data_IF_783386116028
#
_entry.id   IF_783386116028
#
_cell.length_a   1.000
_cell.length_b   1.000
_cell.length_c   1.000
_cell.angle_alpha   90.00
_cell.angle_beta   90.00
_cell.angle_gamma   90.00
#
_symmetry.space_group_name_H-M   'P 1'
#
loop_
_entity.id
_entity.type
_entity.pdbx_description
1 polymer ?
#
# COMPACT_ATOMS: atom_id res chain seq x y z
N UNK A 1 0.00 -14.44 0.29
CA UNK A 1 1.52 -13.62 0.77
C UNK A 1 1.59 -13.01 -0.65
N UNK A 2 1.91 -11.13 0.17
CA UNK A 2 2.38 -10.11 -0.56
C UNK A 2 3.15 -10.13 -1.39
N UNK A 3 3.35 -9.57 -2.67
CA UNK A 3 4.27 -9.54 -3.94
C UNK A 3 5.70 -9.33 -3.15
N UNK A 4 6.56 -8.37 -2.23
CA UNK A 4 7.39 -7.78 -1.89
C UNK A 4 7.70 -8.75 -0.47
N UNK A 5 7.32 -9.76 0.25
CA UNK A 5 7.35 -10.83 0.96
C UNK A 5 8.06 -11.87 1.00
N UNK A 6 9.30 -12.07 -0.17
CA UNK A 6 9.94 -13.13 -0.73
C UNK A 6 10.95 -12.88 0.22
N UNK A 7 11.92 -14.23 0.98
CA UNK A 7 12.77 -14.53 1.71
C UNK A 7 13.59 -14.85 0.43
N UNK A 8 14.55 -13.75 -0.15
CA UNK A 8 15.01 -13.97 -1.31
C UNK A 8 16.42 -14.22 -0.50
N UNK A 9 16.46 -16.12 -1.03
CA UNK A 9 17.65 -16.62 -0.69
C UNK A 9 18.86 -16.53 -1.59
N UNK A 10 19.87 -15.65 0.06
CA UNK A 10 21.09 -15.25 -1.13
C UNK A 10 21.33 -16.21 -1.86
N UNK A 11 22.23 -15.59 -3.22
CA UNK A 11 24.05 -15.95 -3.67
C UNK A 11 23.92 -15.50 -4.76
N UNK A 12 24.37 -14.83 -5.17
CA UNK A 12 25.41 -14.66 -6.52
C UNK A 12 24.88 -13.79 -7.91
N UNK A 13 25.44 -12.35 -7.81
CA UNK A 13 25.29 -11.50 -8.81
C UNK A 13 24.65 -10.39 -8.49
N UNK A 14 25.67 -9.10 -8.22
CA UNK A 14 25.06 -7.80 -7.59
C UNK A 14 25.00 -7.64 -9.38
N UNK A 15 24.04 -7.02 -9.47
CA UNK A 15 23.78 -5.60 -10.98
C UNK A 15 24.27 -4.62 -10.50
N UNK A 16 24.37 -3.75 -11.18
CA UNK A 16 25.23 -2.19 -10.26
C UNK A 16 23.76 -1.70 -10.34
N UNK A 17 22.75 -1.71 -10.81
CA UNK A 17 21.36 -0.91 -10.64
C UNK A 17 21.15 -1.19 -8.82
N UNK A 18 21.22 -1.88 -8.68
CA UNK A 18 20.95 -2.18 -6.93
C UNK A 18 21.62 -1.26 -5.93
N UNK A 19 22.37 -0.62 -6.42
CA UNK A 19 23.45 0.52 -5.16
C UNK A 19 22.81 1.58 -5.69
N UNK A 20 21.73 1.80 -6.27
CA UNK A 20 20.95 3.30 -6.28
C UNK A 20 19.67 3.94 -5.95
N UNK A 21 18.76 2.80 -5.41
CA UNK A 21 17.86 2.37 -4.28
C UNK A 21 18.34 4.14 -3.11
N UNK A 22 17.04 4.93 -2.72
CA UNK A 22 17.67 6.27 -1.67
C UNK A 22 17.95 5.06 -0.92
N UNK A 23 18.88 5.14 -0.30
CA UNK A 23 19.04 4.62 1.59
C UNK A 23 18.26 5.80 2.26
N UNK A 24 17.49 5.53 3.11
CA UNK A 24 16.86 6.29 4.31
C UNK A 24 17.85 7.09 4.81
N UNK A 25 17.89 8.44 4.89
CA UNK A 25 19.11 9.26 5.95
C UNK A 25 19.35 8.37 7.31
N UNK A 26 20.00 7.30 7.06
CA UNK A 26 20.70 6.63 8.75
C UNK A 26 21.38 7.69 9.36
N UNK A 27 21.26 7.99 10.91
CA UNK A 27 22.02 8.35 11.72
C UNK A 27 22.97 7.03 12.58
N UNK A 28 24.05 6.87 12.49
CA UNK A 28 24.29 5.78 12.91
C UNK A 28 24.31 5.45 14.41
N UNK A 29 23.88 4.34 14.40
CA UNK A 29 23.09 3.85 15.90
C UNK A 29 22.17 3.02 16.57
N UNK A 30 20.76 3.98 15.45
CA UNK A 30 20.00 3.10 15.98
C UNK A 30 19.28 1.90 14.34
N UNK A 31 18.34 1.06 15.52
CA UNK A 31 17.88 0.10 14.91
C UNK A 31 16.85 0.65 13.91
N UNK A 32 16.51 0.64 12.70
CA UNK A 32 15.97 1.13 11.46
C UNK A 32 14.30 0.61 11.75
N UNK A 33 14.26 -0.70 11.99
CA UNK A 33 13.46 -1.16 12.61
C UNK A 33 12.25 -0.80 13.55
N UNK A 34 13.55 -0.56 14.81
CA UNK A 34 13.04 -0.27 16.25
C UNK A 34 12.18 1.26 16.05
N UNK A 35 13.05 2.27 15.45
CA UNK A 35 12.62 3.61 14.93
C UNK A 35 11.48 3.33 14.15
N UNK A 36 11.32 3.07 13.50
CA UNK A 36 10.29 2.96 12.14
C UNK A 36 8.37 2.11 13.17
N UNK A 37 8.91 1.10 13.69
CA UNK A 37 7.80 0.83 14.48
C UNK A 37 7.56 1.55 15.45
N UNK A 38 8.75 2.50 16.32
CA UNK A 38 8.09 3.70 17.56
C UNK A 38 6.90 4.68 16.50
N UNK A 39 7.65 5.15 15.79
CA UNK A 39 6.70 5.78 14.79
C UNK A 39 5.49 5.15 14.08
N UNK A 40 5.73 4.23 13.74
CA UNK A 40 4.01 3.55 13.52
C UNK A 40 2.84 3.36 14.44
N UNK A 41 3.72 2.75 15.84
CA UNK A 41 2.64 2.76 17.37
C UNK A 41 2.20 4.14 17.78
N UNK A 42 3.19 5.67 17.47
CA UNK A 42 2.57 6.64 17.75
C UNK A 42 1.59 7.53 16.65
N UNK A 43 1.72 7.13 15.51
CA UNK A 43 0.82 7.36 14.31
C UNK A 43 -0.60 6.71 14.96
N UNK A 44 -0.62 5.13 14.88
CA UNK A 44 -2.11 4.40 15.26
C UNK A 44 -2.52 5.41 16.67
N UNK A 45 -1.56 5.58 17.59
CA UNK A 45 -2.25 5.91 19.04
C UNK A 45 -2.68 7.07 19.15
N UNK A 46 -2.10 8.06 17.66
CA UNK A 46 -3.40 9.55 17.64
C UNK A 46 -5.13 9.10 17.33
N UNK A 47 -5.91 10.27 18.04
CA UNK A 47 -6.83 10.56 17.93
C UNK A 47 -7.55 10.31 16.58
N UNK A 48 -6.82 10.68 15.42
CA UNK A 48 -7.33 11.02 14.28
C UNK A 48 -7.20 9.74 13.52
N UNK A 49 -6.40 8.76 14.14
CA UNK A 49 -6.44 7.31 12.83
C UNK A 49 -7.64 6.21 13.92
N UNK A 50 -8.31 6.10 12.60
CA UNK A 50 -9.38 4.55 13.06
C UNK A 50 -9.01 3.53 12.14
N UNK A 51 -9.03 2.26 12.77
CA UNK A 51 -8.40 1.28 12.48
C UNK A 51 -9.48 0.45 11.87
N UNK A 52 -9.90 0.41 10.40
CA UNK A 52 -10.89 -0.15 9.77
C UNK A 52 -10.61 -1.68 9.25
N UNK A 53 -11.38 -2.50 10.26
CA UNK A 53 -10.88 -4.19 10.16
C UNK A 53 -11.54 -4.50 8.52
N UNK A 54 -10.69 -6.21 7.99
CA UNK A 54 -11.26 -6.37 6.75
C UNK A 54 -12.21 -7.49 7.43
N UNK A 55 -13.05 -7.65 6.72
CA UNK A 55 -14.09 -9.08 6.56
C UNK A 55 -14.54 -9.00 5.29
N UNK A 56 -16.06 -10.37 5.51
CA UNK A 56 -16.52 -11.09 3.90
C UNK A 56 -16.95 -9.32 3.50
N UNK A 57 -17.59 -8.83 3.68
CA UNK A 57 -17.68 -7.61 2.82
C UNK A 57 -16.83 -6.82 1.77
N UNK A 58 -15.46 -7.04 2.61
CA UNK A 58 -14.20 -6.27 2.33
C UNK A 58 -13.38 -7.10 0.99
N UNK A 59 -13.57 -8.62 1.41
CA UNK A 59 -13.46 -9.38 0.45
C UNK A 59 -13.90 -9.15 -0.58
N UNK A 60 -15.37 -9.22 -0.53
CA UNK A 60 -16.80 -9.08 -1.81
C UNK A 60 -16.06 -7.65 -2.84
N UNK A 61 -15.73 -6.83 -2.05
CA UNK A 61 -15.24 -6.07 -2.87
C UNK A 61 -13.79 -6.15 -3.29
N UNK A 62 -12.75 -6.39 -3.07
CA UNK A 62 -11.55 -7.00 -3.25
C UNK A 62 -12.07 -7.75 -4.64
N UNK A 63 -12.60 -8.87 -4.89
CA UNK A 63 -12.69 -9.66 -5.68
C UNK A 63 -13.36 -9.18 -7.06
N UNK A 64 -14.58 -8.14 -6.79
CA UNK A 64 -14.84 -6.85 -7.82
C UNK A 64 -13.92 -6.35 -8.09
N UNK A 65 -13.14 -5.61 -7.74
CA UNK A 65 -12.02 -5.08 -8.56
C UNK A 65 -11.20 -5.50 -8.99
N UNK A 66 -10.67 -6.81 -8.38
CA UNK A 66 -9.37 -8.16 -9.05
C UNK A 66 -10.31 -8.33 -10.36
N UNK A 67 -11.53 -8.78 -10.30
CA UNK A 67 -12.27 -8.94 -11.66
C UNK A 67 -12.08 -7.95 -12.85
N UNK A 68 -12.39 -6.61 -12.35
CA UNK A 68 -12.66 -5.23 -13.42
C UNK A 68 -11.53 -4.84 -13.87
N UNK A 69 -9.87 -5.06 -12.86
CA UNK A 69 -8.86 -4.91 -13.54
C UNK A 69 -8.62 -5.77 -14.46
N UNK A 70 -9.03 -7.49 -14.44
CA UNK A 70 -8.59 -8.56 -14.80
C UNK A 70 -9.31 -8.18 -16.22
N UNK A 71 -10.27 -8.10 -16.60
CA UNK A 71 -10.93 -7.44 -17.75
C UNK A 71 -10.57 -6.91 -18.40
N UNK A 72 -9.75 -5.57 -18.02
CA UNK A 72 -9.27 -4.59 -18.43
C UNK A 72 -7.51 -4.34 -18.76
N UNK A 73 -7.11 -5.35 -18.57
CA UNK A 73 -5.83 -6.31 -18.39
C UNK A 73 -4.79 -5.45 -17.70
N UNK A 74 -5.09 -4.81 -16.70
CA UNK A 74 -5.00 -3.49 -16.03
C UNK A 74 -4.87 -4.09 -14.27
N UNK A 75 -3.50 -4.71 -14.25
CA UNK A 75 -2.94 -5.39 -12.70
C UNK A 75 -2.68 -4.17 -11.97
N UNK A 76 -2.73 -4.07 -10.69
CA UNK A 76 -2.30 -2.65 -9.71
C UNK A 76 -1.80 -3.64 -8.44
N UNK A 77 -0.83 -3.18 -7.40
CA UNK A 77 -0.44 -3.93 -6.90
C UNK A 77 -1.34 -4.95 -5.46
N UNK A 78 -1.45 -6.11 -5.06
CA UNK A 78 -2.37 -6.34 -4.31
C UNK A 78 -3.04 -5.56 -2.81
N UNK A 79 -1.95 -5.15 -2.11
CA UNK A 79 -2.58 -4.32 -0.99
C UNK A 79 -3.00 -2.67 -1.62
N UNK A 80 -3.07 -2.59 -2.60
CA UNK A 80 -3.42 -1.27 -3.40
C UNK A 80 -5.34 -1.79 -3.19
N UNK A 81 -5.38 -3.31 -3.95
CA UNK A 81 -6.45 -3.41 -3.86
C UNK A 81 -7.51 -3.75 -2.32
N UNK A 82 -6.90 -3.93 -1.29
CA UNK A 82 -7.13 -4.29 -0.15
C UNK A 82 -7.52 -2.58 0.25
N UNK A 83 -6.69 -1.74 0.07
CA UNK A 83 -6.88 -0.27 0.10
C UNK A 83 -8.35 -0.21 -0.46
N UNK A 84 -8.01 -0.09 -1.42
CA UNK A 84 -9.49 0.69 -2.61
C UNK A 84 -10.80 -0.44 -2.03
N UNK A 85 -11.07 -1.62 -1.82
CA UNK A 85 -11.89 -2.42 -1.30
C UNK A 85 -12.49 -2.02 0.11
N UNK A 86 -12.04 -1.86 0.86
CA UNK A 86 -12.05 -0.78 2.31
C UNK A 86 -12.79 0.16 2.25
N UNK A 87 -11.98 1.31 1.35
CA UNK A 87 -12.79 2.53 1.01
C UNK A 87 -14.22 2.81 0.12
N UNK A 88 -14.00 1.65 -0.81
CA UNK A 88 -15.36 1.73 -1.29
C UNK A 88 -16.21 0.95 -0.56
N UNK A 89 -16.37 0.09 0.61
CA UNK A 89 -16.94 -0.88 1.50
C UNK A 89 -17.78 0.46 2.04
N UNK A 90 -16.63 1.21 2.88
CA UNK A 90 -17.09 2.66 3.69
C UNK A 90 -17.54 3.44 2.90
N UNK A 91 -17.97 3.87 1.67
CA UNK A 91 -18.10 4.79 1.34
C UNK A 91 -17.02 6.11 1.25
N UNK A 92 -15.97 5.87 1.67
CA UNK A 92 -14.79 6.96 1.76
C UNK A 92 -14.35 7.37 0.48
N UNK A 93 -13.83 8.13 0.65
CA UNK A 93 -13.06 9.13 -0.52
C UNK A 93 -10.67 8.60 -0.22
N UNK A 94 -10.71 8.02 -1.38
CA UNK A 94 -9.03 7.45 -0.80
C UNK A 94 -8.58 8.99 -1.09
N UNK A 95 -7.34 9.56 -0.08
CA UNK A 95 -6.45 10.51 -0.30
C UNK A 95 -4.60 9.52 -0.82
N UNK A 96 -4.64 9.07 -2.07
CA UNK A 96 -3.25 8.70 -2.67
C UNK A 96 -2.21 9.62 -3.34
N UNK A 97 -1.37 9.48 -3.18
CA UNK A 97 -0.27 10.02 -4.61
C UNK A 97 0.06 8.51 -5.83
N UNK A 98 -0.65 7.67 -5.55
CA UNK A 98 -0.52 6.84 -6.23
C UNK A 98 -1.70 6.77 -7.33
N UNK A 99 -0.70 6.75 -8.79
CA UNK A 99 -2.17 6.76 -9.72
C UNK A 99 -2.59 5.22 -9.91
N UNK A 100 -2.43 4.54 -9.79
CA UNK A 100 -3.07 2.98 -9.53
C UNK A 100 -4.09 2.97 -9.62
N UNK A 101 -4.90 3.88 -8.44
CA UNK A 101 -6.26 3.91 -8.02
C UNK A 101 -6.83 4.71 -8.69
N UNK A 102 -6.35 5.38 -9.93
CA UNK A 102 -7.64 5.68 -11.21
C UNK A 102 -7.68 4.99 -12.02
N UNK A 103 -7.44 3.42 -11.95
CA UNK A 103 -7.65 2.31 -12.70
C UNK A 103 -8.95 1.80 -11.98
N UNK A 104 -9.45 2.24 -10.49
CA UNK A 104 -10.06 1.30 -10.10
C UNK A 104 -11.53 1.92 -10.02
N UNK A 105 -12.55 1.50 -11.08
CA UNK A 105 -13.81 1.98 -11.48
C UNK A 105 -14.50 1.89 -9.82
N UNK A 106 -15.34 3.10 -9.86
CA UNK A 106 -16.44 3.40 -8.74
C UNK A 106 -15.71 3.61 -7.18
N UNK A 107 -14.23 3.90 -7.46
CA UNK A 107 -13.66 4.24 -5.93
C UNK A 107 -13.41 6.20 -5.97
N UNK A 108 -14.07 6.56 -4.80
CA UNK A 108 -13.64 8.13 -4.33
C UNK A 108 -12.68 8.11 -4.49
N UNK A 109 -12.01 9.37 -5.18
CA UNK A 109 -10.75 9.67 -5.11
C UNK A 109 -10.93 11.27 -4.40
N UNK A 110 -9.87 11.06 -3.34
CA UNK A 110 -10.07 13.00 -3.02
C UNK A 110 -9.09 13.51 -4.04
N UNK A 111 -9.86 15.08 -4.64
CA UNK A 111 -9.37 15.50 -5.44
C UNK A 111 -8.32 16.62 -4.46
N UNK A 112 -6.51 15.69 -4.93
CA UNK A 112 -5.81 16.64 -4.20
C UNK A 112 -5.13 17.56 -5.27
N UNK A 113 -5.75 18.55 -5.32
CA UNK A 113 -4.87 19.40 -6.38
C UNK A 113 -3.07 19.75 -5.88
N UNK A 114 -1.96 19.09 -6.51
CA UNK A 114 -0.92 18.77 -6.51
C UNK A 114 0.07 19.56 -7.32
N UNK A 115 0.02 20.65 -7.44
CA UNK A 115 1.41 21.42 -8.44
C UNK A 115 2.53 20.70 -8.03
#
# INVERSE_FOLDING_TARGET
MPPWARPTLFRQGQTREDQNLPQAPTRLGEDPEKKNRQEWEAFLNSPRVELLPHDLETAAYHALIVKRLKARGRPIPTNDIWVAANAMKHGLALYSFDRHFEEIEGLLLFPGNIK
#
